data_IF_849043109955
#
_entry.id   IF_849043109955
#
_cell.length_a   1.000
_cell.length_b   1.000
_cell.length_c   1.000
_cell.angle_alpha   90.00
_cell.angle_beta   90.00
_cell.angle_gamma   90.00
#
_symmetry.space_group_name_H-M   'P 1'
#
loop_
_entity.id
_entity.type
_entity.pdbx_description
1 polymer ?
#
# COMPACT_ATOMS: atom_id res chain seq x y z
N UNK A 1 -13.30 -22.74 8.48
CA UNK A 1 -11.82 -22.94 9.10
C UNK A 1 -11.03 -23.91 8.38
N UNK A 2 -11.15 -25.39 9.03
CA UNK A 2 -10.48 -26.33 8.99
C UNK A 2 -9.76 -26.54 7.49
N UNK A 3 -10.73 -26.64 6.54
CA UNK A 3 -10.42 -27.42 5.03
C UNK A 3 -9.48 -26.33 4.23
N UNK A 4 -9.40 -24.98 4.48
CA UNK A 4 -8.92 -24.16 3.18
C UNK A 4 -7.31 -23.71 4.01
N UNK A 5 -7.17 -24.03 4.92
CA UNK A 5 -5.87 -23.61 6.04
C UNK A 5 -4.95 -25.10 5.48
N UNK A 6 -5.42 -26.35 5.56
CA UNK A 6 -5.07 -27.55 5.20
C UNK A 6 -4.66 -28.06 3.52
N UNK A 7 -5.79 -27.65 3.28
CA UNK A 7 -5.49 -27.13 1.60
C UNK A 7 -4.38 -26.93 1.23
N UNK A 8 -4.02 -25.30 1.86
CA UNK A 8 -2.50 -24.41 1.54
C UNK A 8 -1.57 -25.15 2.30
N UNK A 9 -1.81 -25.92 3.18
CA UNK A 9 -0.55 -26.60 3.81
C UNK A 9 0.43 -27.72 3.06
N UNK A 10 -0.91 -28.21 2.49
CA UNK A 10 -0.25 -29.07 1.11
C UNK A 10 0.02 -28.95 0.25
N UNK A 11 0.09 -27.76 -0.76
CA UNK A 11 0.06 -26.85 -1.56
C UNK A 11 1.34 -25.64 -1.34
N UNK A 12 1.92 -25.62 -0.23
CA UNK A 12 3.29 -25.29 0.30
C UNK A 12 3.90 -25.92 1.19
N UNK A 13 3.80 -27.24 1.08
CA UNK A 13 4.80 -28.04 2.06
C UNK A 13 4.86 -27.18 3.91
N UNK A 14 3.77 -26.66 4.41
CA UNK A 14 3.71 -26.11 5.25
C UNK A 14 3.17 -26.99 6.34
N UNK A 15 3.21 -28.54 6.17
CA UNK A 15 2.05 -29.40 7.46
C UNK A 15 3.35 -29.15 8.88
N UNK A 16 4.15 -29.08 8.90
CA UNK A 16 4.94 -28.86 10.50
C UNK A 16 5.25 -27.67 11.03
N UNK A 17 4.36 -26.82 10.24
CA UNK A 17 4.25 -25.21 10.80
C UNK A 17 3.17 -24.71 11.77
N UNK A 18 3.22 -23.69 12.47
CA UNK A 18 2.28 -23.45 13.32
C UNK A 18 1.82 -22.10 13.02
N UNK A 19 0.66 -21.51 12.82
CA UNK A 19 0.09 -20.61 11.99
C UNK A 19 -0.81 -19.69 12.94
N UNK A 20 -0.03 -18.58 13.20
CA UNK A 20 -1.15 -17.35 14.02
C UNK A 20 -1.54 -16.73 12.95
N UNK A 21 -3.45 -16.13 12.77
CA UNK A 21 -4.11 -15.63 12.30
C UNK A 21 -3.58 -13.92 13.07
N UNK A 22 -2.80 -13.16 11.81
CA UNK A 22 -2.83 -11.83 11.89
C UNK A 22 -3.58 -10.55 11.32
N UNK A 23 -3.60 -11.41 10.32
CA UNK A 23 -5.42 -10.31 9.91
C UNK A 23 -6.61 -10.95 9.45
N UNK A 24 -7.44 -10.13 8.68
CA UNK A 24 -8.48 -10.70 8.27
C UNK A 24 -9.91 -10.52 9.16
N UNK A 25 -10.64 -9.46 9.48
CA UNK A 25 -11.45 -9.30 10.37
C UNK A 25 -12.76 -9.34 9.30
N UNK A 26 -14.13 -9.90 10.03
CA UNK A 26 -15.20 -9.71 8.96
C UNK A 26 -15.49 -8.39 8.14
N UNK A 27 -15.34 -9.21 6.98
CA UNK A 27 -15.40 -8.04 5.87
C UNK A 27 -14.02 -7.66 5.29
N UNK A 28 -13.06 -8.05 6.25
CA UNK A 28 -11.44 -7.63 5.55
C UNK A 28 -11.36 -8.53 4.06
N UNK A 29 -11.01 -7.81 3.11
CA UNK A 29 -10.55 -8.75 1.66
C UNK A 29 -9.55 -10.35 2.14
N UNK A 30 -8.43 -10.05 2.52
CA UNK A 30 -7.12 -11.02 3.08
C UNK A 30 -7.47 -11.75 4.50
N UNK A 31 -7.54 -12.80 4.57
CA UNK A 31 -7.19 -13.39 5.65
C UNK A 31 -5.28 -14.07 5.55
N UNK A 32 -4.78 -13.56 6.78
CA UNK A 32 -3.38 -13.48 6.93
C UNK A 32 -3.00 -14.44 7.92
N UNK A 33 -1.58 -15.31 7.42
CA UNK A 33 -1.41 -16.11 9.06
C UNK A 33 0.47 -16.04 8.52
N UNK A 34 1.03 -15.56 9.76
CA UNK A 34 1.65 -15.78 9.86
C UNK A 34 2.55 -17.28 10.55
N UNK A 35 3.09 -17.99 9.62
CA UNK A 35 3.49 -19.27 9.76
C UNK A 35 5.16 -19.52 10.05
N UNK A 36 4.72 -20.10 11.37
CA UNK A 36 6.04 -20.64 12.31
C UNK A 36 6.29 -21.45 12.10
N UNK A 37 7.70 -21.54 12.52
CA UNK A 37 8.68 -22.76 12.62
C UNK A 37 9.40 -22.56 13.66
N UNK A 38 9.36 -23.92 15.12
CA UNK A 38 10.19 -23.62 16.06
C UNK A 38 10.25 -22.06 16.73
N UNK A 39 9.61 -21.67 16.80
CA UNK A 39 9.14 -19.77 17.55
C UNK A 39 9.77 -19.16 16.42
N UNK A 40 10.78 -19.47 15.50
CA UNK A 40 10.51 -18.41 14.64
C UNK A 40 9.10 -18.28 13.31
N UNK A 41 9.47 -17.30 12.77
CA UNK A 41 8.58 -16.98 12.15
C UNK A 41 9.06 -17.20 10.48
N UNK A 42 8.27 -17.78 9.82
CA UNK A 42 9.41 -17.91 8.54
C UNK A 42 8.57 -17.21 7.27
N UNK A 43 7.42 -17.71 7.14
CA UNK A 43 6.73 -16.80 5.81
C UNK A 43 5.26 -16.65 6.45
N UNK A 44 4.30 -15.76 5.42
CA UNK A 44 3.13 -15.30 5.54
C UNK A 44 2.31 -15.85 4.96
N UNK A 45 1.44 -16.43 4.90
CA UNK A 45 -0.15 -17.12 4.38
C UNK A 45 -0.88 -16.34 4.00
N UNK A 46 -1.17 -15.55 2.74
CA UNK A 46 -2.49 -14.72 2.27
C UNK A 46 -3.74 -15.67 1.77
N UNK A 47 -4.20 -15.91 2.07
CA UNK A 47 -5.96 -16.38 1.48
C UNK A 47 -6.71 -15.24 0.81
N UNK A 48 -6.79 -14.56 -0.34
CA UNK A 48 -7.94 -13.63 -1.02
C UNK A 48 -9.09 -14.15 -1.36
N UNK A 49 -9.94 -14.03 -0.76
CA UNK A 49 -11.59 -14.35 -1.10
C UNK A 49 -12.58 -13.19 -1.45
N UNK A 50 -12.24 -11.83 -1.11
CA UNK A 50 -13.00 -10.94 -1.26
C UNK A 50 -13.27 -11.04 -3.07
N UNK A 51 -14.09 -11.41 -3.96
CA UNK A 51 -14.01 -11.34 -4.92
C UNK A 51 -14.10 -10.21 -6.49
N UNK A 52 -12.96 -8.88 -5.52
CA UNK A 52 -13.07 -7.73 -5.86
C UNK A 52 -11.94 -7.44 -6.65
N UNK A 53 -10.83 -8.63 -6.73
CA UNK A 53 -9.71 -8.64 -7.92
C UNK A 53 -9.70 -10.56 -8.69
N UNK A 54 -9.58 -10.26 -9.49
CA UNK A 54 -9.32 -11.35 -10.70
C UNK A 54 -8.25 -12.48 -10.23
N UNK A 55 -8.02 -13.39 -10.62
CA UNK A 55 -6.88 -14.13 -10.59
C UNK A 55 -5.62 -13.44 -11.23
N UNK A 56 -5.51 -12.06 -12.17
CA UNK A 56 -4.97 -11.97 -13.29
C UNK A 56 -3.74 -10.92 -12.20
N UNK A 57 -5.12 -10.14 -11.63
CA UNK A 57 -4.88 -9.15 -10.77
C UNK A 57 -3.35 -9.52 -9.83
N UNK A 58 -3.82 -10.72 -9.12
CA UNK A 58 -3.31 -11.80 -8.24
C UNK A 58 -1.41 -11.72 -8.63
N UNK A 59 -1.59 -12.80 -9.66
CA UNK A 59 -0.42 -13.05 -10.85
C UNK A 59 0.31 -11.87 -10.65
N UNK A 60 -0.36 -10.46 -11.38
CA UNK A 60 0.77 -9.23 -11.78
C UNK A 60 0.90 -8.50 -10.37
N UNK A 61 0.38 -9.18 -9.49
CA UNK A 61 1.07 -8.19 -8.16
C UNK A 61 2.01 -8.77 -7.41
N UNK A 62 2.07 -10.48 -7.84
CA UNK A 62 2.97 -11.40 -6.87
C UNK A 62 4.35 -11.70 -8.28
N UNK A 63 4.11 -11.86 -9.41
CA UNK A 63 5.25 -12.19 -10.51
C UNK A 63 5.95 -10.31 -10.01
N UNK A 64 5.22 -9.06 -9.85
CA UNK A 64 6.39 -7.91 -9.55
C UNK A 64 6.64 -8.04 -7.88
N UNK A 65 6.77 -8.41 -7.13
CA UNK A 65 7.19 -8.79 -6.16
C UNK A 65 8.26 -9.53 -5.93
N UNK A 66 7.82 -10.69 -6.70
CA UNK A 66 9.32 -11.72 -6.93
C UNK A 66 10.43 -11.41 -7.99
N UNK A 67 9.79 -10.40 -9.10
CA UNK A 67 10.50 -9.78 -9.70
C UNK A 67 11.90 -8.67 -8.92
N UNK A 68 11.14 -8.08 -8.12
CA UNK A 68 11.83 -7.30 -7.01
C UNK A 68 12.48 -7.65 -6.02
N UNK A 69 12.60 -8.26 -5.96
CA UNK A 69 13.18 -9.63 -5.17
C UNK A 69 14.13 -9.95 -5.77
N UNK A 70 13.88 -10.64 -7.06
CA UNK A 70 15.06 -11.33 -7.22
C UNK A 70 16.15 -10.57 -8.17
N UNK A 71 16.11 -9.27 -8.10
CA UNK A 71 16.38 -7.97 -8.83
C UNK A 71 17.52 -7.51 -7.49
N UNK A 72 17.20 -7.82 -6.26
CA UNK A 72 17.86 -6.88 -5.09
C UNK A 72 16.82 -5.95 -4.07
N UNK A 73 16.01 -5.92 -4.53
CA UNK A 73 14.98 -5.05 -3.73
C UNK A 73 14.81 -5.63 -2.51
N UNK A 74 14.53 -4.75 -1.34
CA UNK A 74 14.24 -5.22 -0.05
C UNK A 74 13.09 -5.98 -0.08
N UNK A 75 12.47 -6.41 -0.68
CA UNK A 75 10.94 -7.06 0.07
C UNK A 75 10.45 -8.42 -0.02
N UNK A 76 10.03 -8.46 0.82
CA UNK A 76 9.14 -9.80 1.56
C UNK A 76 8.39 -10.70 0.09
N UNK A 77 9.84 -11.74 -0.36
CA UNK A 77 9.50 -12.65 -1.78
C UNK A 77 8.79 -13.37 -1.60
N UNK A 78 8.14 -13.61 -2.60
CA UNK A 78 6.92 -14.74 -2.71
C UNK A 78 7.45 -16.13 -2.85
N UNK A 79 6.83 -16.89 -2.41
CA UNK A 79 7.63 -18.34 -2.39
C UNK A 79 6.22 -19.31 -3.09
N UNK A 80 7.35 -19.82 -4.22
CA UNK A 80 6.08 -20.54 -4.75
C UNK A 80 5.73 -21.89 -4.27
N UNK A 81 4.11 -22.59 -4.81
CA UNK A 81 3.81 -23.66 -4.27
C UNK A 81 4.51 -24.83 -5.25
N UNK A 82 4.40 -25.55 -4.57
CA UNK A 82 4.94 -27.30 -5.19
C UNK A 82 4.70 -27.05 -6.56
N UNK A 83 3.91 -26.89 -7.18
CA UNK A 83 3.16 -26.62 -8.68
C UNK A 83 4.34 -25.56 -9.38
N UNK A 84 5.01 -24.71 -8.66
CA UNK A 84 5.84 -23.60 -9.30
C UNK A 84 4.98 -22.10 -9.17
N UNK A 85 3.61 -22.67 -8.96
CA UNK A 85 2.95 -21.06 -8.89
C UNK A 85 3.21 -20.69 -7.66
N UNK A 86 3.04 -19.13 -8.61
CA UNK A 86 3.40 -17.68 -7.27
C UNK A 86 2.01 -17.60 -6.61
N UNK A 87 0.89 -18.04 -7.46
CA UNK A 87 -0.89 -17.60 -6.90
C UNK A 87 -1.59 -18.98 -6.95
N UNK A 88 -2.15 -20.00 -5.81
CA UNK A 88 -3.21 -20.92 -6.21
C UNK A 88 -4.54 -20.75 -6.03
N UNK A 89 -5.27 -21.18 -7.08
CA UNK A 89 -6.78 -21.49 -6.77
C UNK A 89 -7.32 -22.16 -5.88
N UNK A 90 -7.98 -21.91 -5.16
CA UNK A 90 -8.58 -22.80 -4.38
C UNK A 90 -10.38 -22.68 -4.38
N UNK A 91 -11.21 -23.45 -4.07
CA UNK A 91 -12.67 -23.53 -3.69
C UNK A 91 -12.98 -23.85 -2.40
N UNK A 92 -13.68 -23.46 -1.69
CA UNK A 92 -14.02 -23.35 -0.68
C UNK A 92 -15.18 -22.52 -0.68
N UNK A 93 -15.83 -23.09 0.79
CA UNK A 93 -16.95 -22.77 1.31
C UNK A 93 -16.75 -21.27 2.18
N UNK A 94 -18.19 -20.53 1.52
CA UNK A 94 -17.74 -19.00 1.58
C UNK A 94 -17.94 -19.01 3.61
N UNK A 95 -18.70 -19.69 4.59
CA UNK A 95 -18.59 -19.97 5.60
C UNK A 95 -17.57 -20.05 6.36
N UNK A 96 -16.40 -20.62 5.69
CA UNK A 96 -15.02 -20.94 6.16
C UNK A 96 -14.00 -19.60 5.82
N UNK A 97 -14.51 -18.74 4.74
CA UNK A 97 -13.84 -17.34 4.62
C UNK A 97 -13.91 -16.05 5.30
N UNK A 98 -15.44 -16.37 5.84
CA UNK A 98 -15.90 -15.22 6.89
C UNK A 98 -16.82 -14.51 6.16
N UNK A 99 -16.88 -14.61 4.72
CA UNK A 99 -17.95 -14.19 4.10
C UNK A 99 -19.65 -14.77 4.50
N UNK A 100 -20.09 -13.92 4.72
CA UNK A 100 -22.09 -14.24 5.41
C UNK A 100 -22.51 -14.78 3.87
N UNK A 101 -23.03 -15.41 4.31
CA UNK A 101 -24.22 -16.36 3.31
C UNK A 101 -25.14 -15.56 2.91
N UNK A 102 -24.80 -14.16 2.84
CA UNK A 102 -26.01 -12.93 2.68
C UNK A 102 -25.82 -12.89 1.07
N UNK A 103 -24.94 -13.34 0.61
CA UNK A 103 -24.78 -12.81 -0.81
C UNK A 103 -25.64 -14.14 -1.60
N UNK A 104 -26.90 -13.95 -1.55
CA UNK A 104 -28.08 -14.62 -2.39
C UNK A 104 -27.63 -15.98 -3.05
N UNK A 105 -28.15 -16.53 -1.51
CA UNK A 105 -28.37 -18.22 -2.08
C UNK A 105 -27.61 -19.36 -3.07
N UNK A 106 -26.38 -18.96 -3.18
CA UNK A 106 -25.40 -19.81 -3.84
C UNK A 106 -24.79 -20.94 -2.53
N UNK A 107 -25.55 -21.97 -3.09
CA UNK A 107 -25.41 -23.10 -2.77
C UNK A 107 -24.02 -23.60 -2.81
N UNK A 108 -22.66 -22.65 -3.66
CA UNK A 108 -21.76 -23.10 -5.00
C UNK A 108 -20.79 -22.58 -3.60
N UNK A 109 -19.41 -23.20 -3.70
CA UNK A 109 -17.95 -23.20 -3.14
C UNK A 109 -17.65 -21.76 -3.83
N UNK A 110 -17.20 -21.06 -3.11
CA UNK A 110 -16.72 -19.48 -3.73
C UNK A 110 -15.10 -19.75 -3.77
N UNK A 111 -14.84 -19.06 -4.37
CA UNK A 111 -12.91 -18.88 -5.38
C UNK A 111 -12.33 -18.00 -4.23
N UNK A 112 -11.22 -18.67 -4.15
CA UNK A 112 -9.89 -17.73 -3.14
C UNK A 112 -8.60 -18.27 -3.67
N UNK A 113 -7.77 -17.12 -3.86
CA UNK A 113 -6.92 -17.08 -4.47
C UNK A 113 -5.67 -16.97 -2.93
N UNK A 114 -4.47 -18.12 -2.95
CA UNK A 114 -3.32 -17.99 -2.37
C UNK A 114 -2.29 -18.15 -2.32
N UNK A 115 -1.62 -17.01 -1.85
CA UNK A 115 0.14 -16.54 -1.87
C UNK A 115 0.82 -16.95 -1.01
N UNK A 116 1.93 -17.61 -0.53
CA UNK A 116 3.16 -17.42 0.63
C UNK A 116 4.20 -16.50 0.17
N UNK A 117 4.15 -15.81 1.56
CA UNK A 117 5.60 -14.84 0.93
C UNK A 117 6.38 -15.32 2.12
N UNK A 118 8.14 -14.58 1.91
CA UNK A 118 8.85 -14.98 2.70
C UNK A 118 8.28 -14.20 3.90
N UNK A 119 8.40 -14.51 5.36
CA UNK A 119 8.56 -13.26 6.44
C UNK A 119 9.22 -11.97 6.19
N UNK A 120 9.17 -10.93 6.30
CA UNK A 120 9.33 -9.48 5.86
C UNK A 120 10.97 -9.79 7.77
N UNK A 121 12.12 -9.51 7.07
CA UNK A 121 13.10 -9.30 8.41
C UNK A 121 12.76 -7.98 9.33
N UNK A 122 13.08 -7.97 10.65
CA UNK A 122 13.24 -7.07 11.42
C UNK A 122 11.39 -7.45 12.02
N UNK A 123 11.02 -6.06 12.15
CA UNK A 123 9.55 -6.10 12.93
C UNK A 123 9.03 -4.60 12.59
N UNK A 124 7.34 -4.41 12.57
CA UNK A 124 6.90 -3.24 12.73
C UNK A 124 7.35 -1.75 13.65
N UNK A 125 7.58 -0.82 13.31
CA UNK A 125 7.99 0.44 13.69
C UNK A 125 6.82 0.81 15.32
N UNK A 126 6.03 0.09 14.81
CA UNK A 126 4.75 0.58 15.99
C UNK A 126 5.18 -0.65 16.94
N UNK A 127 5.69 -1.56 16.84
CA UNK A 127 5.74 -2.92 17.92
C UNK A 127 7.31 -2.70 18.43
N UNK A 128 7.76 -1.55 18.19
CA UNK A 128 9.13 -0.56 18.94
C UNK A 128 8.57 0.48 19.50
N UNK A 129 7.15 0.53 19.48
CA UNK A 129 6.72 1.92 19.96
C UNK A 129 6.99 3.33 19.42
N UNK A 130 7.25 3.58 18.43
CA UNK A 130 8.29 3.85 17.26
C UNK A 130 9.34 4.40 17.44
N UNK A 131 10.25 3.99 18.56
CA UNK A 131 11.48 4.60 18.74
C UNK A 131 12.29 3.65 17.79
N UNK A 132 12.86 4.64 17.11
CA UNK A 132 14.09 3.78 15.88
C UNK A 132 15.32 3.40 17.07
N UNK A 133 16.66 2.44 16.17
CA UNK A 133 17.49 1.84 16.94
C UNK A 133 18.17 2.72 17.73
N UNK A 134 18.71 2.03 18.74
CA UNK A 134 19.92 2.54 19.56
C UNK A 134 20.75 3.53 19.40
N UNK A 135 21.29 4.70 19.76
CA UNK A 135 22.68 5.00 18.65
C UNK A 135 22.06 5.87 17.64
N UNK A 136 21.56 5.41 17.02
CA UNK A 136 21.27 5.76 15.09
C UNK A 136 20.14 7.03 15.25
N UNK A 137 20.47 8.07 14.26
CA UNK A 137 19.68 9.12 14.63
C UNK A 137 18.09 8.92 13.23
N UNK A 138 17.34 9.60 14.02
CA UNK A 138 15.96 9.35 13.20
C UNK A 138 15.82 9.72 11.59
N UNK A 139 17.01 10.56 11.21
CA UNK A 139 17.10 10.74 9.54
C UNK A 139 18.21 9.55 9.01
N UNK A 140 18.26 8.35 9.82
CA UNK A 140 19.03 7.41 9.15
C UNK A 140 17.37 6.20 8.61
N UNK A 141 16.67 6.31 9.24
CA UNK A 141 14.70 5.71 9.27
C UNK A 141 14.57 6.20 7.82
N UNK A 142 14.34 7.57 7.88
CA UNK A 142 14.17 8.45 6.53
C UNK A 142 15.06 8.55 5.07
N UNK A 143 16.42 8.21 5.12
CA UNK A 143 16.94 7.75 4.42
C UNK A 143 16.71 6.47 3.88
N UNK A 144 16.08 5.74 4.63
CA UNK A 144 16.32 4.18 4.17
C UNK A 144 14.81 3.70 3.77
N UNK A 145 13.89 5.04 3.60
CA UNK A 145 12.85 4.77 3.37
C UNK A 145 12.56 5.48 2.43
N UNK A 146 13.17 6.27 2.18
CA UNK A 146 13.60 6.64 0.44
C UNK A 146 14.26 6.36 -0.57
N UNK A 147 15.84 5.29 0.17
CA UNK A 147 16.11 4.45 -0.31
C UNK A 147 15.69 3.22 -0.98
N UNK A 148 14.78 2.92 -0.18
CA UNK A 148 13.85 1.56 -0.33
C UNK A 148 12.71 1.67 -2.05
N UNK A 149 11.80 3.12 -1.66
CA UNK A 149 11.20 3.35 -2.53
C UNK A 149 11.57 3.75 -3.97
N UNK A 150 13.42 4.50 -4.30
CA UNK A 150 13.96 4.67 -5.19
C UNK A 150 14.16 3.09 -5.54
N UNK A 151 14.59 2.35 -4.86
CA UNK A 151 15.12 1.23 -5.46
C UNK A 151 14.03 0.75 -5.98
N UNK A 152 13.03 0.34 -5.48
CA UNK A 152 11.81 -0.08 -6.10
C UNK A 152 10.89 0.21 -7.56
N UNK A 153 11.31 1.59 -7.62
CA UNK A 153 11.17 2.30 -8.45
C UNK A 153 11.88 2.63 -9.51
N UNK A 154 13.18 2.74 -9.23
CA UNK A 154 14.32 1.91 -10.35
C UNK A 154 14.35 0.62 -11.12
N UNK A 155 13.74 -0.26 -10.41
CA UNK A 155 13.20 -1.70 -11.23
C UNK A 155 11.87 -1.73 -11.66
N UNK A 156 10.98 -0.92 -10.72
CA UNK A 156 10.10 -0.73 -12.02
C UNK A 156 10.10 0.02 -13.16
N UNK A 157 10.89 0.87 -13.56
CA UNK A 157 11.18 1.41 -15.03
C UNK A 157 11.88 0.36 -16.16
N UNK A 158 12.24 -0.89 -15.30
CA UNK A 158 12.90 -1.88 -16.17
C UNK A 158 11.82 -3.15 -16.48
N UNK A 159 10.72 -2.96 -15.24
CA UNK A 159 10.38 -3.80 -15.10
C UNK A 159 8.91 -4.50 -16.92
N UNK A 160 9.29 -5.94 -17.11
CA UNK A 160 8.44 -6.01 -18.46
C UNK A 160 7.23 -7.15 -17.79
N UNK A 161 5.98 -6.86 -17.79
CA UNK A 161 5.01 -7.82 -16.94
C UNK A 161 4.93 -9.04 -17.97
N UNK A 162 4.09 -10.20 -17.17
CA UNK A 162 3.28 -10.89 -18.18
C UNK A 162 1.99 -10.76 -18.01
N UNK A 163 1.66 -10.45 -16.84
CA UNK A 163 -0.18 -9.68 -16.29
C UNK A 163 0.34 -8.35 -15.98
N UNK A 164 -1.03 -8.10 -16.03
CA UNK A 164 -1.13 -6.32 -16.27
C UNK A 164 -1.86 -5.72 -14.74
N UNK A 165 -1.39 -5.15 -14.20
CA UNK A 165 -2.24 -4.13 -13.46
C UNK A 165 -2.90 -2.86 -13.51
N UNK A 166 -3.91 -2.78 -13.18
CA UNK A 166 -4.66 -1.69 -13.56
C UNK A 166 -4.09 0.10 -13.73
N UNK A 167 -4.45 0.67 -14.29
CA UNK A 167 -3.48 2.29 -14.26
C UNK A 167 -4.32 3.07 -13.47
N UNK A 168 -3.90 4.15 -12.90
CA UNK A 168 -4.29 4.98 -11.96
C UNK A 168 -5.93 5.68 -12.38
N UNK A 169 -6.08 5.44 -13.43
CA UNK A 169 -7.30 6.37 -14.01
C UNK A 169 -8.60 4.86 -14.46
N UNK A 170 -8.10 3.83 -14.18
CA UNK A 170 -9.20 3.19 -13.97
C UNK A 170 -10.09 2.34 -13.22
N UNK A 171 -9.67 3.01 -11.82
CA UNK A 171 -10.36 3.48 -10.75
C UNK A 171 -10.72 4.82 -10.60
N UNK A 172 -9.43 5.61 -10.51
CA UNK A 172 -9.56 6.85 -9.72
C UNK A 172 -10.43 8.10 -11.03
N UNK A 173 -11.54 7.86 -11.66
CA UNK A 173 -11.84 8.33 -12.80
C UNK A 173 -13.86 9.01 -11.87
N UNK A 174 -14.39 10.00 -12.77
CA UNK A 174 -15.42 10.33 -12.35
C UNK A 174 -16.79 9.37 -12.30
N UNK A 175 -16.84 7.98 -12.93
CA UNK A 175 -17.52 7.87 -13.30
C UNK A 175 -17.54 6.76 -11.94
N UNK A 176 -16.39 6.03 -11.42
CA UNK A 176 -16.05 5.54 -10.12
C UNK A 176 -16.58 6.57 -8.79
N UNK A 177 -16.18 7.56 -8.67
CA UNK A 177 -16.06 8.70 -8.11
C UNK A 177 -17.85 9.00 -7.67
N UNK A 178 -18.37 9.36 -8.77
CA UNK A 178 -19.79 8.96 -8.29
C UNK A 178 -20.71 7.69 -8.25
N UNK A 179 -19.92 6.69 -8.25
CA UNK A 179 -20.67 5.86 -7.90
C UNK A 179 -20.06 5.97 -6.19
N UNK A 180 -19.49 5.71 -5.63
CA UNK A 180 -19.22 5.50 -4.48
C UNK A 180 -18.83 6.81 -3.24
N UNK A 181 -18.82 7.87 -3.93
CA UNK A 181 -19.34 9.27 -3.22
C UNK A 181 -20.57 9.76 -3.24
N UNK A 182 -21.56 9.63 -2.85
CA UNK A 182 -22.97 10.50 -2.27
C UNK A 182 -22.93 11.43 -3.02
N UNK A 183 -24.49 11.69 -3.30
CA UNK A 183 -24.70 13.21 -3.84
C UNK A 183 -24.50 14.49 -2.88
N UNK A 184 -24.66 13.95 -2.07
CA UNK A 184 -24.49 15.22 -1.02
C UNK A 184 -23.00 16.04 -0.73
N UNK A 185 -22.09 15.02 -0.95
CA UNK A 185 -20.62 15.76 -1.51
C UNK A 185 -20.28 16.57 -3.31
N UNK A 186 -20.77 17.29 -3.43
CA UNK A 186 -21.19 17.88 -5.05
C UNK A 186 -19.75 18.63 -5.09
N UNK A 187 -19.62 19.98 -3.50
CA UNK A 187 -18.36 20.45 -4.19
C UNK A 187 -17.15 19.67 -3.86
N UNK A 188 -16.62 18.12 -2.75
CA UNK A 188 -15.96 17.29 -3.29
C UNK A 188 -15.84 16.94 -4.61
N UNK A 189 -17.11 16.39 -4.92
CA UNK A 189 -17.03 15.97 -6.45
C UNK A 189 -16.50 16.94 -7.45
N UNK A 190 -16.83 18.02 -7.27
CA UNK A 190 -16.29 18.74 -7.96
C UNK A 190 -14.63 19.11 -8.10
N UNK A 191 -13.96 19.38 -6.55
CA UNK A 191 -12.99 19.87 -6.24
C UNK A 191 -11.99 18.34 -7.00
N UNK A 192 -12.40 16.61 -6.79
CA UNK A 192 -12.27 15.87 -7.02
C UNK A 192 -12.31 15.61 -8.86
N UNK A 193 -13.07 16.07 -9.22
CA UNK A 193 -13.01 16.24 -11.09
C UNK A 193 -11.85 17.26 -11.72
N UNK A 194 -11.79 18.65 -10.71
CA UNK A 194 -10.46 19.26 -11.21
C UNK A 194 -9.30 18.83 -11.06
N UNK A 195 -9.05 18.23 -10.03
CA UNK A 195 -7.63 17.24 -9.90
C UNK A 195 -7.51 16.10 -10.81
N UNK A 196 -8.42 15.92 -11.11
CA UNK A 196 -8.34 14.64 -12.28
C UNK A 196 -7.84 14.82 -13.23
N UNK A 197 -8.66 16.12 -13.85
CA UNK A 197 -8.28 16.85 -15.37
C UNK A 197 -6.66 17.16 -15.45
N UNK A 198 -6.46 17.93 -13.94
CA UNK A 198 -5.00 18.29 -13.96
C UNK A 198 -3.94 17.01 -14.16
N UNK A 199 -4.42 16.01 -12.99
CA UNK A 199 -3.79 14.98 -13.58
C UNK A 199 -3.31 14.26 -14.98
N UNK A 200 -4.18 15.21 -15.53
CA UNK A 200 -4.49 14.36 -17.17
C UNK A 200 -3.32 14.72 -17.93
N UNK A 201 -2.67 15.99 -17.49
CA UNK A 201 -1.92 16.65 -17.85
C UNK A 201 -0.48 16.69 -17.75
N UNK A 202 -0.32 15.60 -16.06
CA UNK A 202 1.17 15.33 -16.61
C UNK A 202 1.63 14.07 -17.10
N UNK A 203 3.03 14.52 -17.56
CA UNK A 203 3.92 13.50 -18.46
C UNK A 203 3.82 11.82 -17.73
N UNK A 204 3.75 11.10 -18.83
CA UNK A 204 3.34 9.65 -18.66
C UNK A 204 4.54 9.09 -19.83
N UNK A 205 5.75 8.94 -19.20
CA UNK A 205 6.97 8.41 -19.84
C UNK A 205 7.01 7.28 -18.12
N UNK A 206 8.29 6.47 -19.16
CA UNK A 206 9.32 5.44 -18.40
C UNK A 206 10.02 5.56 -17.05
N UNK A 207 10.42 7.34 -17.11
CA UNK A 207 11.03 7.70 -16.32
C UNK A 207 10.28 8.38 -15.06
N UNK A 208 8.75 8.96 -15.21
CA UNK A 208 7.69 9.62 -14.62
C UNK A 208 6.96 8.19 -14.28
N UNK A 209 6.30 7.34 -14.65
CA UNK A 209 5.13 6.75 -14.74
C UNK A 209 5.54 5.24 -14.98
N UNK A 210 4.94 4.12 -13.36
CA UNK A 210 5.31 3.09 -13.78
C UNK A 210 4.47 1.97 -12.75
N UNK A 211 4.79 0.60 -12.38
CA UNK A 211 3.98 0.34 -11.20
C UNK A 211 4.74 1.05 -9.70
N UNK A 212 3.73 1.34 -8.56
CA UNK A 212 4.18 1.93 -7.57
C UNK A 212 4.00 1.05 -6.81
N UNK A 213 4.11 1.11 -4.87
CA UNK A 213 3.78 0.39 -3.85
C UNK A 213 2.21 1.13 -4.10
N UNK A 214 2.14 2.29 -3.73
CA UNK A 214 0.86 2.90 -3.72
C UNK A 214 -0.03 2.88 -2.30
N UNK A 215 1.12 1.94 -1.44
CA UNK A 215 0.49 2.11 0.27
C UNK A 215 2.05 1.73 0.62
N UNK A 216 2.85 2.66 0.61
CA UNK A 216 4.11 2.86 1.44
C UNK A 216 3.98 2.97 2.96
N UNK A 217 3.65 2.49 3.79
CA UNK A 217 2.94 3.00 4.87
C UNK A 217 4.02 2.16 6.05
N UNK A 218 4.07 2.54 7.57
CA UNK A 218 4.77 2.22 8.51
C UNK A 218 4.30 0.57 8.73
N UNK A 219 2.94 0.29 8.09
CA UNK A 219 2.31 -1.07 8.62
C UNK A 219 2.57 -1.63 7.86
N UNK A 220 3.35 -1.46 6.82
CA UNK A 220 3.81 -1.96 4.85
C UNK A 220 4.95 -2.37 5.09
N UNK A 221 6.17 -1.71 6.43
CA UNK A 221 7.65 -2.45 6.43
C UNK A 221 8.10 -3.38 7.68
N UNK A 222 8.77 -4.01 7.85
CA UNK A 222 9.67 -3.74 8.38
C UNK A 222 10.88 -3.22 9.39
N UNK A 223 11.34 -3.17 9.97
CA UNK A 223 12.97 -2.24 10.21
C UNK A 223 13.78 -3.78 10.73
N UNK A 224 14.51 -3.15 10.32
CA UNK A 224 16.17 -4.49 11.59
C UNK A 224 16.67 -3.43 12.19
N UNK A 225 16.05 -3.17 13.60
CA UNK A 225 16.65 -2.80 14.46
C UNK A 225 18.41 -2.58 14.45
N UNK A 226 19.08 -3.66 13.92
CA UNK A 226 20.01 -3.87 14.06
C UNK A 226 20.79 -3.07 12.84
N UNK A 227 20.78 -2.91 12.01
CA UNK A 227 21.31 -2.48 10.64
C UNK A 227 20.57 -1.22 10.18
N UNK A 228 19.35 -0.63 10.32
CA UNK A 228 18.58 0.26 9.92
C UNK A 228 17.76 -0.25 8.61
N UNK A 229 17.85 -1.67 8.19
CA UNK A 229 17.47 -1.80 6.35
C UNK A 229 15.92 -2.30 6.74
N UNK A 230 15.34 -1.43 5.62
CA UNK A 230 13.66 -1.53 5.19
C UNK A 230 13.36 -2.70 4.92
N UNK A 231 12.94 -3.60 4.97
CA UNK A 231 12.12 -4.69 4.46
C UNK A 231 10.41 -4.73 4.10
N UNK A 232 10.21 -4.10 2.75
CA UNK A 232 8.75 -3.91 2.02
C UNK A 232 8.00 -5.21 2.35
N UNK A 233 6.65 -4.89 2.34
CA UNK A 233 5.87 -6.15 1.89
C UNK A 233 4.13 -5.32 2.02
N UNK A 234 3.34 -6.14 1.39
CA UNK A 234 1.61 -6.16 0.84
C UNK A 234 1.66 -5.25 -0.15
N UNK A 235 2.05 -5.21 -1.25
CA UNK A 235 2.12 -4.63 -3.01
C UNK A 235 0.79 -4.99 -3.51
N UNK A 236 -0.21 -5.47 -2.56
CA UNK A 236 -1.98 -5.71 -2.45
C UNK A 236 -2.39 -4.55 -3.55
N UNK A 237 -2.47 -3.30 -3.07
CA UNK A 237 -2.58 -1.85 -3.44
C UNK A 237 -1.42 -1.34 -5.15
N UNK A 238 -0.57 -2.34 -5.25
CA UNK A 238 0.61 -1.61 -6.42
C UNK A 238 -0.69 -1.62 -7.58
N UNK A 239 -0.24 -0.56 -8.47
CA UNK A 239 -0.84 -0.37 -9.75
C UNK A 239 -0.02 0.73 -10.83
N UNK A 240 0.06 1.08 -11.89
CA UNK A 240 0.41 1.89 -12.81
C UNK A 240 -0.27 2.98 -12.39
N UNK A 241 0.88 3.80 -11.93
CA UNK A 241 1.02 5.47 -11.55
C UNK A 241 1.76 6.22 -11.36
N UNK A 242 2.09 7.54 -11.45
CA UNK A 242 3.63 8.10 -11.28
C UNK A 242 4.07 8.09 -10.07
N UNK A 243 5.43 7.77 -9.95
CA UNK A 243 6.28 7.60 -8.97
C UNK A 243 6.42 8.89 -7.91
N UNK A 244 6.17 9.90 -8.09
CA UNK A 244 5.66 11.08 -7.52
C UNK A 244 4.85 10.27 -6.37
N UNK A 245 3.96 10.01 -6.67
CA UNK A 245 2.61 9.26 -5.98
C UNK A 245 3.18 8.98 -4.38
N UNK A 246 4.24 8.01 -4.84
CA UNK A 246 4.77 7.22 -3.38
C UNK A 246 5.44 8.01 -2.61
N UNK A 247 6.15 9.10 -3.06
CA UNK A 247 7.48 10.30 -2.36
C UNK A 247 5.95 10.69 -1.75
N UNK A 248 5.28 11.44 -2.74
CA UNK A 248 4.13 11.95 -1.76
C UNK A 248 3.02 11.30 -0.23
N UNK A 249 3.15 10.12 -0.75
CA UNK A 249 2.30 9.44 0.19
C UNK A 249 3.44 9.87 1.40
N UNK A 250 4.48 9.62 1.35
CA UNK A 250 5.76 9.49 2.29
C UNK A 250 5.62 11.01 3.05
N UNK A 251 5.22 11.85 2.42
CA UNK A 251 4.87 13.37 2.22
C UNK A 251 4.16 13.56 3.64
N UNK A 252 2.84 12.36 3.24
CA UNK A 252 1.30 13.03 3.89
C UNK A 252 1.95 12.24 5.51
N UNK A 253 2.65 10.97 5.38
CA UNK A 253 2.75 10.17 6.52
C UNK A 253 3.72 11.10 7.29
N UNK A 254 4.95 11.89 7.15
CA UNK A 254 6.13 13.12 7.46
C UNK A 254 5.11 13.56 8.42
N UNK A 255 4.00 14.30 8.05
CA UNK A 255 3.01 14.79 8.96
C UNK A 255 2.99 14.19 10.88
N UNK A 256 3.08 12.60 10.82
CA UNK A 256 2.40 12.24 11.91
C UNK A 256 4.19 12.02 13.36
N UNK A 257 4.85 12.71 13.16
CA UNK A 257 6.34 12.88 13.11
C UNK A 257 6.75 14.50 13.73
N UNK A 258 5.94 15.34 13.28
CA UNK A 258 6.06 16.62 13.55
C UNK A 258 4.74 16.98 13.93
N UNK A 259 3.39 16.63 14.26
CA UNK A 259 2.50 16.95 14.62
C UNK A 259 2.30 17.65 16.12
N UNK A 260 3.24 16.67 16.75
CA UNK A 260 3.47 17.10 18.25
C UNK A 260 3.85 18.53 18.38
N UNK A 261 4.63 19.45 17.77
CA UNK A 261 5.32 20.83 17.45
C UNK A 261 3.63 21.85 17.05
N UNK A 262 3.76 22.91 17.81
CA UNK A 262 2.63 23.90 18.15
C UNK A 262 3.03 24.72 16.86
N UNK A 263 4.38 25.27 16.61
CA UNK A 263 4.53 26.44 15.85
C UNK A 263 4.54 25.55 14.22
N UNK A 264 3.77 26.13 13.65
CA UNK A 264 3.35 25.65 11.86
C UNK A 264 4.57 25.51 11.12
N UNK A 265 5.84 27.26 11.57
CA UNK A 265 6.82 27.42 10.41
C UNK A 265 7.64 26.41 10.72
N UNK A 266 7.97 25.93 12.00
CA UNK A 266 9.07 24.78 12.95
C UNK A 266 8.11 23.79 11.92
N UNK A 267 7.03 23.19 12.02
CA UNK A 267 6.54 22.03 11.55
C UNK A 267 7.14 22.06 9.78
N UNK A 268 6.72 23.16 8.85
CA UNK A 268 7.24 22.98 7.79
C UNK A 268 8.39 23.16 7.51
N UNK A 269 9.81 23.82 8.29
CA UNK A 269 11.05 23.69 8.03
C UNK A 269 11.69 22.06 8.53
N UNK A 270 10.82 21.51 9.57
CA UNK A 270 11.42 19.94 9.72
C UNK A 270 10.92 19.69 8.58
N UNK A 271 10.10 19.28 8.32
CA UNK A 271 9.40 18.65 6.88
C UNK A 271 9.99 18.48 5.59
N UNK A 272 10.42 20.17 5.53
CA UNK A 272 10.93 19.56 4.48
C UNK A 272 12.87 19.95 4.16
N UNK A 273 13.05 20.22 5.43
CA UNK A 273 14.52 20.35 5.66
C UNK A 273 15.10 19.05 6.32
N UNK A 274 14.58 18.83 6.99
CA UNK A 274 15.31 17.34 8.09
C UNK A 274 14.21 16.20 7.37
N UNK A 275 12.77 16.11 7.74
CA UNK A 275 12.24 14.95 7.22
C UNK A 275 12.78 14.51 5.32
N UNK A 276 11.77 15.22 4.39
CA UNK A 276 11.78 15.07 3.23
C UNK A 276 13.10 15.42 1.91
N UNK A 277 13.76 16.41 2.59
CA UNK A 277 15.12 16.19 2.15
C UNK A 277 15.70 14.78 2.54
N UNK A 278 15.83 14.62 3.53
CA UNK A 278 16.52 13.29 3.73
C UNK A 278 15.93 11.97 2.69
N UNK A 279 14.52 11.97 2.60
CA UNK A 279 13.82 10.59 1.93
C UNK A 279 14.64 10.97 0.50
N UNK A 280 14.36 12.24 -0.03
CA UNK A 280 14.44 12.67 -1.61
C UNK A 280 16.28 12.27 -1.56
N UNK A 281 17.20 12.53 -0.60
CA UNK A 281 18.15 12.24 -0.60
C UNK A 281 19.15 10.56 -0.44
N UNK A 282 17.82 9.92 0.06
CA UNK A 282 18.02 7.78 -0.49
C UNK A 282 17.09 7.94 -1.15
N UNK A 283 15.84 8.41 -2.10
CA UNK A 283 15.97 8.09 -3.13
C UNK A 283 16.64 8.54 -4.37
N UNK A 284 17.50 9.75 -3.65
CA UNK A 284 18.25 9.54 -5.51
C UNK A 284 19.92 9.28 -5.38
N UNK A 285 19.52 8.00 -4.20
CA UNK A 285 20.53 6.84 -4.58
C UNK A 285 20.67 6.11 -5.25
N UNK A 286 19.17 5.39 -5.22
CA UNK A 286 18.53 4.31 -6.18
C UNK A 286 18.14 5.15 -7.56
N UNK A 287 17.46 6.22 -7.54
CA UNK A 287 16.55 6.27 -8.74
C UNK A 287 16.53 8.56 -9.02
N UNK A 288 16.49 8.80 -10.10
CA UNK A 288 16.05 9.88 -10.25
C UNK A 288 14.90 10.56 -10.33
N UNK A 289 15.06 11.66 -9.78
CA UNK A 289 13.27 12.10 -9.90
C UNK A 289 12.96 13.45 -10.62
N UNK A 290 12.05 13.84 -11.65
CA UNK A 290 11.94 14.82 -11.73
C UNK A 290 11.73 16.38 -11.02
N UNK A 291 12.67 17.26 -11.49
CA UNK A 291 12.34 18.56 -10.56
C UNK A 291 11.28 19.06 -11.21
N UNK A 292 11.12 19.36 -12.17
CA UNK A 292 9.98 19.62 -12.58
C UNK A 292 8.57 18.78 -11.90
N UNK A 293 8.10 17.60 -11.23
CA UNK A 293 7.12 16.65 -11.12
C UNK A 293 7.29 16.99 -9.57
N UNK A 294 8.74 17.61 -8.74
CA UNK A 294 8.65 17.78 -7.47
C UNK A 294 8.32 19.23 -6.57
N UNK A 295 8.37 19.52 -8.07
CA UNK A 295 7.71 21.38 -7.88
C UNK A 295 5.77 21.21 -7.85
N UNK A 296 5.71 20.01 -8.03
CA UNK A 296 4.01 19.98 -8.24
C UNK A 296 3.95 19.09 -7.16
N UNK A 297 4.47 18.87 -6.32
CA UNK A 297 4.65 17.89 -4.78
C UNK A 297 2.86 18.32 -4.35
N UNK A 298 2.41 19.20 -4.53
CA UNK A 298 1.28 19.55 -3.35
C UNK A 298 0.04 18.86 -4.59
N UNK A 299 -0.07 18.61 -5.65
CA UNK A 299 -1.07 18.19 -6.45
C UNK A 299 -0.69 16.49 -6.60
N UNK A 300 0.45 15.77 -6.30
CA UNK A 300 0.41 14.52 -5.88
C UNK A 300 -0.10 14.02 -4.39
N UNK A 301 0.39 15.05 -3.84
CA UNK A 301 -0.56 15.04 -2.26
C UNK A 301 -1.77 14.99 -2.63
N UNK A 302 -3.02 15.88 -3.33
CA UNK A 302 -4.32 16.36 -3.50
C UNK A 302 -4.07 14.95 -4.23
N UNK A 303 -3.31 13.66 -4.89
CA UNK A 303 -4.20 12.83 -5.50
C UNK A 303 -3.84 11.24 -4.81
N UNK A 304 -3.29 11.76 -3.49
CA UNK A 304 -3.12 10.63 -1.99
C UNK A 304 -3.83 11.09 -0.98
N UNK A 305 -4.60 12.29 -1.31
CA UNK A 305 -6.19 12.57 -0.57
C UNK A 305 -6.97 12.00 -1.47
N UNK A 306 -6.97 12.26 -2.60
CA UNK A 306 -8.53 11.69 -3.49
C UNK A 306 -8.85 9.90 -3.39
N UNK A 307 -7.35 9.69 -2.90
CA UNK A 307 -7.17 8.21 -2.65
C UNK A 307 -7.47 7.29 -1.50
N UNK A 308 -7.07 8.36 -0.57
CA UNK A 308 -8.34 7.64 1.20
C UNK A 308 -9.33 7.81 0.88
N UNK A 309 -9.90 9.19 0.49
CA UNK A 309 -11.17 9.65 0.52
C UNK A 309 -12.24 8.66 -0.49
N UNK A 310 -11.74 8.03 -1.20
CA UNK A 310 -12.49 6.92 -2.23
C UNK A 310 -12.79 5.72 -1.89
N UNK A 311 -11.02 5.53 -0.84
CA UNK A 311 -10.94 3.96 0.22
C UNK A 311 -12.20 4.34 0.99
N UNK A 312 -11.91 5.52 1.62
CA UNK A 312 -13.03 5.23 3.18
C UNK A 312 -14.31 4.97 2.73
N UNK A 313 -15.32 5.84 1.14
CA UNK A 313 -16.48 5.63 0.80
C UNK A 313 -17.22 4.00 0.58
N UNK A 314 -15.57 3.91 -0.17
CA UNK A 314 -16.25 1.98 -0.69
C UNK A 314 -15.87 1.60 0.55
N UNK A 315 -15.20 1.53 1.41
CA UNK A 315 -15.08 0.83 2.59
C UNK A 315 -16.89 1.00 3.47
N UNK A 316 -16.88 1.88 3.98
CA UNK A 316 -17.97 2.43 4.32
C UNK A 316 -19.45 1.60 4.00
N UNK A 317 -19.43 1.89 2.41
CA UNK A 317 -20.72 0.96 1.43
C UNK A 317 -20.50 -0.42 1.62
N UNK A 318 -19.24 -1.19 1.88
CA UNK A 318 -19.35 -2.57 1.81
C UNK A 318 -19.72 -2.86 3.00
N UNK A 319 -19.28 -1.93 4.11
CA UNK A 319 -19.64 -2.56 5.12
C UNK A 319 -21.21 -1.94 6.04
N UNK A 320 -21.69 -1.07 5.29
CA UNK A 320 -22.89 -0.49 5.96
C UNK A 320 -23.04 0.60 7.18
N UNK A 321 -21.77 1.04 6.74
CA UNK A 321 -21.48 2.69 7.89
C UNK A 321 -21.33 3.42 7.27
N UNK A 322 -21.56 4.88 7.98
CA UNK A 322 -21.14 5.71 7.17
C UNK A 322 -19.70 6.53 6.87
N UNK A 323 -18.93 6.30 6.40
CA UNK A 323 -17.73 7.13 6.75
C UNK A 323 -17.12 7.85 7.84
N UNK A 324 -15.79 7.40 7.96
CA UNK A 324 -15.38 7.99 9.13
C UNK A 324 -15.24 9.64 9.28
N UNK A 325 -15.89 10.57 9.96
CA UNK A 325 -15.78 11.93 9.96
C UNK A 325 -14.60 12.31 10.50
N UNK A 326 -13.58 11.91 10.89
CA UNK A 326 -12.10 12.31 11.67
C UNK A 326 -11.36 12.65 10.34
N UNK A 327 -11.26 11.34 9.24
CA UNK A 327 -10.36 10.82 8.47
C UNK A 327 -10.95 12.10 7.07
N UNK A 328 -12.12 11.80 6.78
CA UNK A 328 -13.12 11.93 5.26
C UNK A 328 -12.83 13.65 5.46
N UNK A 329 -13.43 14.10 6.76
CA UNK A 329 -13.90 15.48 6.98
C UNK A 329 -12.34 16.42 6.34
N UNK A 330 -10.99 16.20 7.35
CA UNK A 330 -9.87 16.93 6.65
C UNK A 330 -9.18 16.44 5.42
N UNK A 331 -9.61 15.47 4.38
CA UNK A 331 -9.39 15.23 3.63
C UNK A 331 -9.98 16.64 2.59
N UNK A 332 -11.18 16.14 2.82
CA UNK A 332 -12.78 17.18 1.92
C UNK A 332 -12.13 18.75 2.16
N UNK A 333 -11.94 18.86 3.18
CA UNK A 333 -11.87 20.20 3.69
C UNK A 333 -10.17 20.92 2.76
N UNK A 334 -9.35 20.14 2.99
CA UNK A 334 -7.92 20.29 2.33
C UNK A 334 -8.04 20.31 0.31
N UNK A 335 -9.16 19.56 0.15
CA UNK A 335 -9.34 19.31 -1.19
C UNK A 335 -10.23 20.69 -1.84
N UNK A 336 -11.74 21.15 -0.95
CA UNK A 336 -12.61 21.81 -1.43
C UNK A 336 -12.08 23.14 -1.35
N UNK A 337 -11.16 23.27 -0.08
CA UNK A 337 -10.89 24.73 0.26
C UNK A 337 -9.42 24.79 -0.35
N UNK A 338 -8.50 23.87 -1.08
CA UNK A 338 -7.39 24.15 -1.42
C UNK A 338 -6.43 24.64 -0.07
N UNK A 339 -6.23 23.98 1.04
CA UNK A 339 -5.49 24.13 1.74
C UNK A 339 -4.35 23.09 2.34
N UNK A 340 -2.94 23.71 2.42
CA UNK A 340 -2.13 22.15 2.90
C UNK A 340 -2.61 21.32 3.85
N UNK A 341 -2.29 19.83 3.35
CA UNK A 341 -2.49 18.72 4.30
C UNK A 341 -2.23 19.14 5.66
N UNK A 342 -2.41 18.88 6.58
CA UNK A 342 -1.95 19.34 8.15
C UNK A 342 -1.62 20.44 8.56
N UNK A 343 -1.84 21.81 7.26
CA UNK A 343 -1.25 22.97 7.85
C UNK A 343 -0.05 22.74 6.98
N UNK A 344 0.32 22.04 6.51
CA UNK A 344 1.86 22.09 6.54
C UNK A 344 1.86 22.17 4.60
N UNK A 345 2.72 23.67 4.50
CA UNK A 345 2.17 23.90 2.61
C UNK A 345 3.73 23.18 1.74
N UNK A 346 3.89 23.20 0.68
CA UNK A 346 4.69 22.09 -0.15
C UNK A 346 5.23 23.55 -1.00
N UNK A 347 6.15 24.35 -0.86
CA UNK A 347 6.61 25.25 -1.53
C UNK A 347 7.56 24.37 -1.20
N UNK A 348 8.52 23.95 -2.31
CA UNK A 348 9.92 23.13 -2.31
C UNK A 348 11.06 23.99 -2.53
#
# INVERSE_FOLDING_TARGET
MTNVLEKAKAIYDLENYEFEQVGGHDGGRNLVYVCKQKEEKKCVLRISALGDRTMEEYEAETEFVHYLAKNGASVADVIPSRSGKLVERMQVKPSVIGLSEAADGAEGDAECFVSLFAYAKGILLSENGYHYRDGAPLSELFYNMGKTIGAIHRLSKQYRPTHQRQQYFDKYNMEYVDKVIPDAYAELKAAIADRLERFRTLPVDPESYGLVHFDFSDGNYHVDFSDGAITTFDFGNCIYCWYMFDLAHLWTHGVGWCQWMPDGEKRLAYMKEEYFATILEGYRSEATVSEELLEKLSLFIDMVLIEGIVDEFECADREGEEPDPEDVEDYVKCLVEAIPYAGIGVDL
#
